data_IF_389156373364
#
_entry.id   IF_389156373364
#
_cell.length_a   1.000
_cell.length_b   1.000
_cell.length_c   1.000
_cell.angle_alpha   90.00
_cell.angle_beta   90.00
_cell.angle_gamma   90.00
#
_symmetry.space_group_name_H-M   'P 1'
#
loop_
_entity.id
_entity.type
_entity.pdbx_description
1 polymer ?
#
# COMPACT_ATOMS: atom_id res chain seq x y z
N UNK A 1 -27.90 20.18 15.28
CA UNK A 1 -28.38 18.95 15.06
C UNK A 1 -28.71 18.05 16.61
N UNK A 2 -29.43 17.68 17.04
CA UNK A 2 -29.59 16.34 17.85
C UNK A 2 -29.10 15.05 17.30
N UNK A 3 -28.75 14.11 18.20
CA UNK A 3 -28.31 12.96 17.92
C UNK A 3 -29.91 12.03 18.30
N UNK A 4 -30.32 10.96 17.96
CA UNK A 4 -31.48 10.80 17.85
C UNK A 4 -31.71 8.86 18.28
N UNK A 5 -30.45 8.00 18.16
CA UNK A 5 -30.73 6.89 18.09
C UNK A 5 -28.44 6.81 17.57
N UNK A 6 -28.29 6.04 18.97
CA UNK A 6 -26.93 5.50 18.26
C UNK A 6 -26.44 3.71 18.52
N UNK A 7 -26.86 3.19 17.50
CA UNK A 7 -26.72 1.70 17.30
C UNK A 7 -25.08 1.03 16.82
N UNK A 8 -24.27 0.33 17.30
CA UNK A 8 -23.68 -0.46 17.16
C UNK A 8 -23.81 -1.76 16.85
N UNK A 9 -23.15 -2.15 16.22
CA UNK A 9 -22.91 -4.04 15.75
C UNK A 9 -21.90 -4.47 15.67
N UNK A 10 -21.60 -6.04 15.82
CA UNK A 10 -20.33 -6.66 15.30
C UNK A 10 -20.33 -6.97 13.58
N UNK A 11 -19.41 -6.59 12.97
CA UNK A 11 -18.89 -7.37 11.63
C UNK A 11 -17.28 -8.10 11.51
N UNK A 12 -17.29 -8.40 10.75
CA UNK A 12 -15.82 -9.01 10.39
C UNK A 12 -15.16 -7.70 8.92
N UNK A 13 -13.62 -8.24 9.82
CA UNK A 13 -12.93 -7.26 8.92
C UNK A 13 -11.85 -8.16 7.75
N UNK A 14 -11.50 -7.43 6.89
CA UNK A 14 -10.70 -8.63 5.77
C UNK A 14 -9.88 -9.48 6.11
N UNK A 15 -9.16 -9.72 7.60
CA UNK A 15 -8.97 -10.87 8.06
C UNK A 15 -10.11 -11.96 8.80
N UNK A 16 -10.95 -11.68 8.50
CA UNK A 16 -12.39 -12.42 9.37
C UNK A 16 -12.25 -12.34 10.56
N UNK A 17 -12.09 -11.10 11.09
CA UNK A 17 -11.90 -11.00 12.80
C UNK A 17 -12.78 -10.12 12.74
N UNK A 18 -13.77 -10.18 14.05
CA UNK A 18 -14.41 -9.28 14.48
C UNK A 18 -14.02 -8.20 15.07
N UNK A 19 -14.89 -6.88 14.10
CA UNK A 19 -15.33 -5.56 14.57
C UNK A 19 -16.36 -5.11 14.86
N UNK A 20 -16.12 -3.53 15.40
CA UNK A 20 -17.07 -2.53 15.40
C UNK A 20 -17.79 -1.87 14.14
N UNK A 21 -18.95 -1.71 14.07
CA UNK A 21 -19.44 -0.60 13.27
C UNK A 21 -21.09 -0.22 13.92
N UNK A 22 -20.92 1.12 13.34
CA UNK A 22 -21.61 2.17 14.23
C UNK A 22 -22.61 3.06 13.46
N UNK A 23 -24.02 2.85 13.88
CA UNK A 23 -25.20 3.32 13.02
C UNK A 23 -25.44 4.72 13.93
N UNK A 24 -25.52 5.88 13.41
CA UNK A 24 -26.02 7.25 14.17
C UNK A 24 -26.84 8.06 13.13
N UNK A 25 -27.94 8.13 13.73
CA UNK A 25 -29.18 8.49 13.51
C UNK A 25 -29.58 9.67 13.96
N UNK A 26 -30.04 10.84 13.03
CA UNK A 26 -30.35 12.16 13.49
C UNK A 26 -31.46 12.33 12.26
N UNK A 27 -32.14 13.67 12.23
CA UNK A 27 -33.17 14.12 11.21
C UNK A 27 -32.86 14.10 10.26
N UNK A 28 -31.24 14.03 9.69
CA UNK A 28 -30.81 13.70 8.39
C UNK A 28 -30.59 12.82 7.70
N UNK A 29 -31.04 11.74 8.46
CA UNK A 29 -30.80 10.38 8.55
C UNK A 29 -29.71 9.69 8.86
N UNK A 30 -29.08 8.16 8.42
CA UNK A 30 -28.21 7.97 8.97
C UNK A 30 -26.98 7.73 8.44
N UNK A 31 -26.12 7.45 9.40
CA UNK A 31 -24.45 8.11 9.26
C UNK A 31 -23.69 6.50 9.25
N UNK A 32 -22.68 6.03 8.92
CA UNK A 32 -22.42 4.34 9.07
C UNK A 32 -20.91 4.50 9.79
N UNK A 33 -20.16 4.39 9.87
CA UNK A 33 -18.87 3.96 10.33
C UNK A 33 -18.35 2.91 11.12
N UNK A 34 -17.29 2.05 10.56
CA UNK A 34 -16.68 0.86 10.87
C UNK A 34 -15.19 1.05 11.14
N UNK A 35 -14.51 0.29 12.09
CA UNK A 35 -13.48 0.60 12.33
C UNK A 35 -12.54 -0.95 12.41
N UNK A 36 -11.28 -0.33 11.61
CA UNK A 36 -10.35 -1.01 11.68
C UNK A 36 -9.98 -1.68 12.69
N UNK A 37 -9.19 -2.88 12.72
CA UNK A 37 -8.77 -3.94 13.57
C UNK A 37 -7.07 -3.51 14.09
N UNK A 38 -6.71 -3.69 14.54
CA UNK A 38 -5.23 -3.68 15.09
C UNK A 38 -5.20 -5.20 15.29
N UNK A 39 -3.54 -5.39 15.58
CA UNK A 39 -2.83 -6.44 16.20
C UNK A 39 -1.79 -6.29 16.92
N UNK A 40 -1.81 -4.59 17.13
CA UNK A 40 -0.82 -4.09 18.56
C UNK A 40 -0.67 -4.38 19.72
N UNK A 41 0.15 -4.68 20.27
CA UNK A 41 0.34 -4.68 21.66
C UNK A 41 1.33 -3.68 22.30
N UNK A 42 1.53 -2.36 21.19
CA UNK A 42 1.89 -0.87 21.76
C UNK A 42 1.68 -0.55 22.99
N UNK A 43 2.47 -0.46 23.93
CA UNK A 43 2.25 -0.27 25.62
C UNK A 43 1.54 1.24 25.55
N UNK A 44 1.67 1.59 24.39
CA UNK A 44 1.59 3.68 24.49
C UNK A 44 -0.01 3.79 23.43
N UNK A 45 -0.82 2.52 22.77
CA UNK A 45 -1.83 2.41 22.15
C UNK A 45 -2.89 2.69 22.75
N UNK A 46 -4.24 3.47 22.13
CA UNK A 46 -5.16 3.00 22.87
C UNK A 46 -5.89 1.64 22.54
N UNK A 47 -5.88 1.04 23.96
CA UNK A 47 -5.94 -0.44 23.53
C UNK A 47 -7.77 -0.69 23.10
N UNK A 48 -7.38 -2.09 22.14
CA UNK A 48 -9.12 -1.93 21.65
C UNK A 48 -9.49 -3.35 22.76
N UNK A 49 -10.59 -3.32 22.75
CA UNK A 49 -11.18 -4.24 24.01
C UNK A 49 -11.89 -5.53 23.25
N UNK A 50 -10.84 -6.58 23.78
CA UNK A 50 -11.15 -7.96 23.26
C UNK A 50 -12.37 -8.77 24.45
N UNK A 51 -12.66 -9.91 23.55
CA UNK A 51 -13.72 -10.28 24.67
C UNK A 51 -12.80 -11.48 25.29
N UNK A 52 -11.73 -11.98 24.72
CA UNK A 52 -10.64 -12.86 25.47
C UNK A 52 -11.52 -14.23 25.43
N UNK A 53 -12.52 -14.73 25.03
CA UNK A 53 -13.75 -15.77 25.27
C UNK A 53 -12.92 -16.76 23.81
N UNK A 54 -11.87 -17.71 24.22
CA UNK A 54 -11.46 -18.59 23.05
C UNK A 54 -12.41 -19.05 22.20
N UNK A 55 -13.23 -19.55 22.66
CA UNK A 55 -14.83 -20.42 21.99
C UNK A 55 -15.44 -19.09 21.36
N UNK A 56 -14.95 -18.53 20.88
CA UNK A 56 -15.92 -17.17 20.36
C UNK A 56 -14.91 -16.09 19.64
N UNK A 57 -14.46 -16.68 18.12
CA UNK A 57 -13.31 -15.81 17.29
C UNK A 57 -12.07 -15.84 17.85
N UNK A 58 -11.80 -17.05 18.92
CA UNK A 58 -10.48 -17.27 19.35
C UNK A 58 -10.72 -15.99 20.34
N UNK A 59 -11.09 -15.70 20.94
CA UNK A 59 -10.97 -14.40 22.13
C UNK A 59 -10.70 -13.02 21.40
N UNK A 60 -11.48 -12.90 20.08
CA UNK A 60 -11.33 -11.61 19.32
C UNK A 60 -12.14 -10.68 19.24
N UNK A 61 -13.69 -11.21 19.45
CA UNK A 61 -14.51 -10.83 19.56
C UNK A 61 -14.48 -9.36 20.35
N UNK A 62 -15.58 -8.27 20.89
CA UNK A 62 -15.77 -7.37 21.72
C UNK A 62 -16.06 -5.67 21.28
N UNK A 63 -16.28 -4.99 22.33
CA UNK A 63 -16.75 -3.71 22.07
C UNK A 63 -15.77 -2.47 23.01
N UNK A 64 -14.81 -1.61 22.54
CA UNK A 64 -13.93 -1.07 23.51
C UNK A 64 -13.65 0.63 23.10
N UNK A 65 -12.28 0.90 23.03
CA UNK A 65 -11.87 2.15 22.24
C UNK A 65 -12.07 2.15 20.78
N UNK A 66 -12.58 0.75 19.83
CA UNK A 66 -12.65 0.80 18.37
C UNK A 66 -14.38 0.94 18.73
N UNK A 67 -15.05 0.91 19.74
CA UNK A 67 -16.71 1.68 20.03
C UNK A 67 -16.41 3.04 19.87
N UNK A 68 -15.68 4.03 20.66
CA UNK A 68 -15.33 5.01 20.92
C UNK A 68 -15.25 5.69 19.36
N UNK A 69 -14.11 5.32 18.76
CA UNK A 69 -13.68 5.36 17.28
C UNK A 69 -15.09 5.52 16.10
N UNK A 70 -15.76 4.26 16.51
CA UNK A 70 -16.83 3.84 15.82
C UNK A 70 -17.96 5.22 15.92
N UNK A 71 -18.47 5.80 17.26
CA UNK A 71 -19.26 6.82 17.43
C UNK A 71 -18.16 8.36 16.97
N UNK A 72 -17.53 8.32 16.89
CA UNK A 72 -16.57 9.51 16.52
C UNK A 72 -16.92 10.05 14.88
N UNK A 73 -16.42 8.85 14.46
CA UNK A 73 -16.62 8.19 12.77
C UNK A 73 -18.08 8.80 12.08
N UNK A 74 -19.00 8.32 12.93
CA UNK A 74 -20.57 8.21 12.74
C UNK A 74 -20.51 9.95 12.94
N UNK A 75 -20.34 10.74 14.51
CA UNK A 75 -20.60 11.53 14.72
C UNK A 75 -20.16 12.82 13.70
N UNK A 76 -18.72 12.43 13.23
CA UNK A 76 -18.45 13.06 11.77
C UNK A 76 -18.60 13.50 10.65
N UNK A 77 -19.41 12.42 10.24
CA UNK A 77 -19.88 12.33 9.12
C UNK A 77 -21.76 12.77 9.52
N UNK A 78 -22.22 13.14 10.35
CA UNK A 78 -23.18 13.60 10.77
C UNK A 78 -22.75 15.22 10.69
N UNK A 79 -22.24 15.47 11.16
CA UNK A 79 -21.87 16.34 11.38
C UNK A 79 -21.89 17.33 9.97
N UNK A 80 -20.63 16.73 9.37
CA UNK A 80 -20.48 17.37 7.70
C UNK A 80 -22.41 17.35 6.66
N UNK A 81 -23.18 16.34 6.94
CA UNK A 81 -24.41 16.60 6.44
C UNK A 81 -25.24 17.59 7.16
N UNK A 82 -24.79 17.77 8.29
CA UNK A 82 -25.87 18.68 8.76
C UNK A 82 -25.04 20.28 8.87
N UNK A 83 -24.03 20.32 8.37
CA UNK A 83 -23.52 21.34 7.55
C UNK A 83 -23.92 21.67 5.92
N UNK A 84 -24.16 20.86 6.07
CA UNK A 84 -24.49 20.77 4.01
C UNK A 84 -23.43 20.78 3.09
N UNK A 85 -22.09 20.42 3.60
CA UNK A 85 -20.74 20.15 3.26
C UNK A 85 -20.13 18.73 3.00
N UNK A 86 -19.53 18.44 1.81
CA UNK A 86 -18.64 17.06 2.10
C UNK A 86 -18.06 16.75 3.10
N UNK A 87 -17.68 15.07 3.33
CA UNK A 87 -16.94 14.78 4.66
C UNK A 87 -15.61 15.20 4.66
N UNK A 88 -14.86 15.81 3.76
CA UNK A 88 -13.48 16.02 3.86
C UNK A 88 -13.16 17.99 3.79
N UNK A 89 -14.33 18.50 3.50
CA UNK A 89 -14.61 20.05 3.63
C UNK A 89 -15.02 19.95 5.47
N UNK A 90 -15.93 19.23 5.92
CA UNK A 90 -16.24 18.73 7.41
C UNK A 90 -14.88 18.99 8.42
N UNK A 91 -13.94 17.73 7.56
CA UNK A 91 -12.54 17.45 8.64
C UNK A 91 -11.82 18.26 8.38
N UNK A 92 -11.46 19.54 6.94
CA UNK A 92 -10.87 20.23 6.98
C UNK A 92 -11.03 21.58 7.97
N UNK A 93 -12.20 21.94 7.92
CA UNK A 93 -13.12 23.16 8.84
C UNK A 93 -12.30 22.61 10.51
N UNK A 94 -12.64 21.03 10.60
CA UNK A 94 -11.95 21.09 11.87
C UNK A 94 -10.96 21.05 12.72
N UNK A 95 -9.69 20.36 11.43
CA UNK A 95 -8.51 20.97 11.36
C UNK A 95 -7.95 22.27 11.29
N UNK A 96 -9.05 23.51 10.70
CA UNK A 96 -8.23 25.17 10.51
C UNK A 96 -7.67 25.06 8.72
N UNK A 97 -8.22 24.09 8.48
CA UNK A 97 -7.46 24.18 6.72
C UNK A 97 -7.90 24.86 5.68
N UNK A 98 -7.40 25.80 5.35
CA UNK A 98 -8.68 26.41 4.46
C UNK A 98 -8.32 25.93 3.10
N UNK A 99 -7.02 25.55 2.78
CA UNK A 99 -6.86 24.78 1.42
C UNK A 99 -6.69 23.17 1.28
N UNK A 100 -7.36 22.64 0.51
CA UNK A 100 -7.68 21.12 0.32
C UNK A 100 -6.45 20.74 -0.46
N UNK A 101 -5.52 19.98 -0.40
CA UNK A 101 -4.54 19.28 -0.43
C UNK A 101 -4.91 17.39 -1.02
N UNK A 102 -4.72 17.08 -2.26
CA UNK A 102 -5.32 15.78 -2.26
C UNK A 102 -3.73 15.02 -2.90
N UNK A 103 -4.11 14.04 -1.85
CA UNK A 103 -2.55 12.90 -2.20
C UNK A 103 -2.55 12.87 -3.68
N UNK A 104 -1.00 12.75 -4.15
CA UNK A 104 -0.57 12.23 -5.50
C UNK A 104 0.05 11.12 -5.44
N UNK A 105 -0.78 9.61 -5.34
CA UNK A 105 0.08 8.44 -5.47
C UNK A 105 1.07 8.33 -6.72
N UNK A 106 2.18 8.16 -6.05
CA UNK A 106 3.25 8.15 -7.19
C UNK A 106 3.61 6.78 -7.93
N UNK A 107 2.84 5.75 -7.41
CA UNK A 107 2.73 4.45 -7.71
C UNK A 107 1.96 3.64 -8.08
N UNK A 108 1.42 2.67 -8.29
CA UNK A 108 0.01 1.60 -7.67
C UNK A 108 0.37 0.18 -8.44
N UNK A 109 0.57 -0.60 -7.66
CA UNK A 109 1.07 -2.17 -8.06
C UNK A 109 -0.73 -2.93 -7.97
N UNK A 110 -0.65 -3.96 -9.03
CA UNK A 110 -1.68 -4.95 -9.38
C UNK A 110 -2.87 -3.75 -9.00
N UNK A 111 -3.36 -2.63 -9.41
CA UNK A 111 -4.10 -2.45 -9.57
C UNK A 111 -5.86 -3.15 -10.04
N UNK A 112 -5.43 -4.08 -10.89
CA UNK A 112 -6.80 -5.06 -11.34
C UNK A 112 -6.12 -6.45 -11.25
N UNK A 113 -7.15 -7.20 -11.67
CA UNK A 113 -6.37 -8.76 -11.69
C UNK A 113 -5.58 -9.28 -13.07
N UNK A 114 -5.39 -10.37 -12.19
CA UNK A 114 -3.73 -10.34 -13.17
C UNK A 114 -4.19 -10.75 -14.92
N UNK A 115 -5.59 -11.37 -14.90
CA UNK A 115 -6.16 -11.38 -16.56
C UNK A 115 -6.87 -10.70 -17.25
N UNK A 116 -7.36 -9.46 -16.43
CA UNK A 116 -8.25 -8.16 -16.54
C UNK A 116 -7.13 -7.12 -17.34
N UNK A 117 -6.44 -7.49 -18.80
CA UNK A 117 -5.97 -7.17 -19.44
C UNK A 117 -6.49 -5.50 -19.98
N UNK A 118 -7.62 -5.54 -20.96
CA UNK A 118 -8.69 -4.71 -20.71
C UNK A 118 -8.82 -3.14 -19.99
N UNK A 119 -9.04 -3.48 -18.47
CA UNK A 119 -8.50 -2.87 -17.10
C UNK A 119 -7.32 -1.93 -17.44
N UNK A 120 -6.60 -2.89 -17.27
CA UNK A 120 -4.84 -2.26 -16.99
C UNK A 120 -4.61 -1.74 -18.38
N UNK A 121 -5.24 -1.94 -19.39
CA UNK A 121 -4.61 -1.00 -20.73
C UNK A 121 -5.53 0.33 -20.82
N UNK A 122 -6.48 0.51 -20.09
CA UNK A 122 -7.55 1.62 -19.89
C UNK A 122 -7.09 2.49 -19.07
N UNK A 123 -6.80 1.94 -17.44
CA UNK A 123 -6.11 2.58 -16.46
C UNK A 123 -4.50 3.52 -17.06
N UNK A 124 -3.99 2.52 -17.29
CA UNK A 124 -2.49 3.60 -18.01
C UNK A 124 -2.64 4.62 -18.49
N UNK A 125 -3.99 4.39 -19.80
CA UNK A 125 -4.28 5.20 -20.89
C UNK A 125 -4.73 6.66 -20.37
N UNK A 126 -5.08 6.73 -18.67
CA UNK A 126 -5.54 7.87 -18.00
C UNK A 126 -4.92 8.16 -16.78
N UNK A 127 -3.67 7.85 -16.82
CA UNK A 127 -2.77 8.07 -15.79
C UNK A 127 -1.42 8.20 -15.39
N UNK A 128 -0.52 9.11 -15.47
CA UNK A 128 1.19 9.41 -15.58
C UNK A 128 1.51 9.17 -14.29
N UNK A 129 1.36 8.58 -13.41
CA UNK A 129 1.80 7.63 -12.64
C UNK A 129 2.42 6.40 -12.43
N UNK A 130 3.67 5.79 -12.13
CA UNK A 130 3.86 4.49 -12.41
C UNK A 130 2.78 3.57 -12.14
N UNK A 131 2.37 2.67 -12.88
CA UNK A 131 1.77 1.45 -12.36
C UNK A 131 2.56 0.32 -12.98
N UNK A 132 2.51 -0.70 -11.98
CA UNK A 132 3.73 -1.68 -11.14
C UNK A 132 2.61 -3.20 -11.90
N UNK A 133 3.34 -4.11 -12.20
CA UNK A 133 2.85 -5.32 -12.93
C UNK A 133 3.28 -6.35 -11.97
N UNK A 134 2.81 -6.94 -10.74
CA UNK A 134 3.67 -7.98 -10.00
C UNK A 134 2.92 -9.19 -10.57
N UNK A 135 1.55 -9.43 -10.09
CA UNK A 135 0.98 -10.70 -10.43
C UNK A 135 0.80 -10.41 -12.09
N UNK A 136 0.38 -9.63 -13.04
CA UNK A 136 0.37 -9.43 -14.11
C UNK A 136 1.92 -9.87 -14.92
N UNK A 137 2.85 -10.27 -14.27
CA UNK A 137 4.12 -9.75 -14.94
C UNK A 137 4.90 -11.17 -14.38
N UNK A 138 4.47 -11.59 -13.23
CA UNK A 138 5.04 -12.97 -12.71
C UNK A 138 7.13 -12.89 -13.00
N UNK A 139 7.70 -11.85 -12.89
CA UNK A 139 9.10 -12.20 -13.58
C UNK A 139 9.59 -12.62 -14.85
N UNK A 140 7.95 -12.79 -15.72
CA UNK A 140 7.91 -14.24 -16.62
C UNK A 140 7.98 -12.92 -18.41
N UNK A 141 9.48 -13.02 -18.94
CA UNK A 141 9.28 -12.63 -20.56
C UNK A 141 8.14 -12.64 -21.19
N UNK A 142 7.65 -13.50 -21.31
CA UNK A 142 6.19 -13.68 -22.19
C UNK A 142 5.40 -12.62 -21.88
N UNK A 143 4.99 -13.02 -20.60
CA UNK A 143 3.98 -11.82 -19.78
C UNK A 143 4.63 -10.56 -19.73
N UNK A 144 5.49 -10.39 -19.25
CA UNK A 144 6.01 -8.88 -19.71
C UNK A 144 5.88 -8.47 -21.01
N UNK A 145 6.42 -8.87 -22.31
CA UNK A 145 6.20 -8.87 -23.48
C UNK A 145 4.73 -8.83 -24.00
N UNK A 146 3.99 -9.28 -23.62
CA UNK A 146 2.78 -8.94 -23.72
C UNK A 146 1.92 -7.94 -22.99
N UNK A 147 2.18 -7.49 -21.82
CA UNK A 147 2.47 -6.21 -21.14
C UNK A 147 2.34 -4.79 -21.78
N UNK A 148 3.88 -5.24 -22.44
CA UNK A 148 4.39 -4.08 -23.59
C UNK A 148 3.81 -3.57 -24.46
N UNK A 149 3.18 -4.70 -24.74
CA UNK A 149 2.44 -5.35 -26.64
C UNK A 149 1.01 -4.29 -25.84
N UNK A 150 0.34 -4.26 -25.20
CA UNK A 150 -0.78 -4.14 -24.30
C UNK A 150 -0.83 -2.54 -23.92
N UNK A 151 0.13 -2.18 -23.20
CA UNK A 151 0.40 -0.92 -22.52
C UNK A 151 -0.58 -1.10 -21.26
N UNK A 152 0.07 -2.21 -20.97
CA UNK A 152 -0.80 -2.70 -19.36
C UNK A 152 -0.21 -2.00 -18.21
N UNK A 153 0.81 -2.05 -18.26
CA UNK A 153 2.06 -1.46 -17.10
C UNK A 153 3.04 -0.43 -17.70
N UNK A 154 3.42 0.18 -17.03
CA UNK A 154 4.99 0.85 -17.10
C UNK A 154 5.72 0.50 -16.07
N UNK A 155 5.94 0.03 -15.16
CA UNK A 155 6.83 -1.17 -14.31
C UNK A 155 6.69 -2.24 -14.26
N UNK A 156 7.74 -2.81 -14.11
CA UNK A 156 7.73 -4.68 -13.46
C UNK A 156 8.72 -4.69 -12.31
N UNK A 157 7.78 -5.29 -11.28
CA UNK A 157 7.85 -5.88 -9.88
C UNK A 157 8.87 -6.75 -10.20
N UNK A 158 9.93 -6.99 -10.26
CA UNK A 158 10.75 -8.09 -9.84
C UNK A 158 11.60 -8.92 -8.69
N UNK A 159 10.95 -10.00 -8.66
CA UNK A 159 10.77 -10.79 -8.01
C UNK A 159 11.91 -12.50 -8.61
N UNK A 160 13.65 -12.09 -8.14
CA UNK A 160 14.27 -12.99 -8.46
C UNK A 160 13.82 -14.63 -8.36
N UNK A 161 13.29 -15.04 -7.44
CA UNK A 161 12.90 -16.33 -7.10
C UNK A 161 11.29 -16.68 -8.15
N UNK A 162 10.73 -16.11 -8.66
CA UNK A 162 9.49 -16.37 -9.33
C UNK A 162 10.33 -16.35 -11.31
N UNK A 163 10.96 -15.95 -11.35
CA UNK A 163 12.02 -16.68 -12.88
C UNK A 163 12.92 -17.52 -12.44
N UNK A 164 13.40 -17.26 -11.41
CA UNK A 164 14.05 -18.74 -10.59
C UNK A 164 15.97 -18.68 -11.04
N UNK A 165 16.26 -17.36 -12.14
CA UNK A 165 17.05 -17.50 -11.85
C UNK A 165 18.14 -16.29 -12.33
N UNK A 166 18.90 -16.17 -11.46
CA UNK A 166 19.80 -14.51 -11.54
C UNK A 166 20.16 -14.01 -13.59
N UNK A 167 20.43 -14.54 -14.31
CA UNK A 167 20.20 -14.68 -15.15
C UNK A 167 18.87 -14.24 -16.43
N UNK A 168 18.18 -15.02 -16.13
CA UNK A 168 16.89 -14.71 -16.13
C UNK A 168 16.35 -13.44 -15.62
N UNK A 169 16.54 -13.43 -14.86
CA UNK A 169 15.87 -11.87 -13.74
C UNK A 169 16.82 -10.66 -14.57
N UNK A 170 17.76 -10.83 -14.89
CA UNK A 170 18.38 -9.67 -15.64
C UNK A 170 17.88 -9.19 -16.99
N UNK A 171 17.87 -10.44 -17.51
CA UNK A 171 17.26 -10.42 -18.83
C UNK A 171 15.67 -9.98 -18.63
N UNK A 172 14.84 -10.39 -17.72
CA UNK A 172 13.54 -9.55 -17.26
C UNK A 172 14.06 -8.15 -17.08
N UNK A 173 14.66 -7.42 -16.32
CA UNK A 173 14.90 -5.76 -16.35
C UNK A 173 15.35 -5.50 -17.13
N UNK A 174 16.40 -6.18 -18.52
CA UNK A 174 16.85 -5.39 -19.47
C UNK A 174 15.79 -5.24 -20.48
N UNK A 175 14.77 -6.54 -20.32
CA UNK A 175 13.78 -6.30 -21.16
C UNK A 175 12.70 -5.11 -20.65
N UNK A 176 12.16 -5.25 -19.89
CA UNK A 176 11.61 -3.83 -19.15
C UNK A 176 12.07 -2.66 -19.51
N UNK A 177 13.52 -2.74 -19.20
CA UNK A 177 14.11 -1.38 -19.46
C UNK A 177 14.40 -0.60 -21.34
N UNK A 178 14.51 -1.66 -21.67
CA UNK A 178 14.67 -1.60 -23.24
C UNK A 178 13.29 -1.25 -23.81
N UNK A 179 12.24 -1.41 -23.53
CA UNK A 179 10.89 -0.64 -23.50
C UNK A 179 10.11 0.60 -22.40
N UNK A 180 10.94 1.56 -22.51
CA UNK A 180 11.27 2.37 -21.56
C UNK A 180 10.01 1.97 -19.82
N UNK A 181 10.54 0.94 -19.75
CA UNK A 181 9.86 0.93 -18.48
C UNK A 181 10.34 0.88 -17.32
N UNK A 182 10.18 1.43 -15.92
CA UNK A 182 10.92 1.05 -14.71
C UNK A 182 10.83 0.01 -14.12
N UNK A 183 11.73 -0.56 -13.11
CA UNK A 183 11.89 -1.69 -12.72
C UNK A 183 11.34 -1.46 -11.07
N UNK A 184 11.15 -2.51 -10.36
CA UNK A 184 11.32 -2.48 -9.09
C UNK A 184 11.71 -3.79 -9.03
N UNK A 185 12.98 -4.00 -7.98
CA UNK A 185 13.54 -4.98 -7.23
C UNK A 185 12.28 -5.15 -6.14
N UNK A 186 12.14 -6.30 -5.71
CA UNK A 186 10.86 -6.86 -4.79
C UNK A 186 11.73 -7.78 -3.79
N UNK A 187 11.35 -8.15 -2.32
CA UNK A 187 11.44 -8.99 -1.69
C UNK A 187 10.48 -9.85 -1.80
N UNK A 188 10.09 -10.81 -0.66
CA UNK A 188 9.29 -11.78 -0.70
C UNK A 188 8.55 -11.55 0.71
N UNK A 189 7.15 -12.19 0.82
CA UNK A 189 7.16 -11.81 1.99
C UNK A 189 7.06 -12.53 3.17
N UNK A 190 7.77 -13.67 2.79
CA UNK A 190 8.80 -14.72 3.22
C UNK A 190 10.63 -14.66 3.10
N UNK A 191 11.08 -13.86 4.15
CA UNK A 191 12.67 -13.23 3.52
C UNK A 191 13.53 -13.98 4.67
N UNK A 192 14.50 -13.68 3.99
CA UNK A 192 15.76 -14.30 5.34
C UNK A 192 16.82 -13.30 5.29
N UNK A 193 17.65 -13.20 6.11
CA UNK A 193 18.79 -12.23 6.79
C UNK A 193 19.53 -11.98 5.16
N UNK A 194 19.77 -13.09 4.00
CA UNK A 194 20.51 -12.26 2.99
C UNK A 194 19.83 -10.99 2.05
N UNK A 195 20.96 -10.67 1.28
CA UNK A 195 20.96 -9.22 1.36
C UNK A 195 21.15 -8.98 -0.63
N UNK A 196 21.15 -10.30 -1.17
CA UNK A 196 21.24 -10.35 -2.57
C UNK A 196 20.44 -9.15 -3.50
N UNK A 197 19.04 -8.78 -2.73
CA UNK A 197 18.42 -7.88 -3.43
C UNK A 197 18.90 -6.08 -3.64
N UNK A 198 19.23 -6.10 -2.73
CA UNK A 198 20.44 -4.87 -2.50
C UNK A 198 21.21 -4.45 -3.41
N UNK A 199 22.21 -5.55 -3.34
CA UNK A 199 23.64 -5.31 -4.34
C UNK A 199 22.50 -5.43 -5.76
N UNK A 200 21.36 -6.16 -6.20
CA UNK A 200 21.10 -6.20 -7.28
C UNK A 200 20.19 -5.28 -7.84
N UNK A 201 19.72 -4.28 -7.08
CA UNK A 201 19.16 -3.09 -7.11
C UNK A 201 20.11 -2.12 -7.96
N UNK A 202 21.23 -2.23 -7.18
CA UNK A 202 22.24 -1.35 -7.42
C UNK A 202 23.16 -1.73 -8.67
N UNK A 203 23.39 -3.19 -8.69
CA UNK A 203 23.91 -3.43 -10.42
C UNK A 203 22.92 -3.88 -11.33
N UNK A 204 21.85 -3.63 -11.07
CA UNK A 204 20.88 -3.22 -12.36
C UNK A 204 20.86 -1.87 -12.64
N UNK A 205 20.83 -0.91 -11.56
CA UNK A 205 20.30 0.38 -11.78
C UNK A 205 19.31 0.81 -11.78
N UNK A 206 18.45 0.16 -11.18
CA UNK A 206 16.94 0.10 -11.46
C UNK A 206 16.08 1.85 -10.68
N UNK A 207 17.13 2.17 -9.60
CA UNK A 207 16.63 3.36 -9.35
C UNK A 207 15.65 3.12 -8.05
N UNK A 208 14.93 2.04 -7.52
CA UNK A 208 13.55 1.37 -6.60
C UNK A 208 13.84 0.20 -6.55
N UNK A 209 13.56 -0.19 -5.13
CA UNK A 209 13.30 -1.26 -4.40
C UNK A 209 11.96 -1.37 -3.61
N UNK A 210 11.08 -2.61 -3.24
CA UNK A 210 10.44 -2.53 -2.14
C UNK A 210 10.75 -3.31 -1.08
N UNK A 211 11.67 -3.38 -0.19
CA UNK A 211 12.08 -4.19 0.52
C UNK A 211 11.50 -4.38 2.15
N UNK A 212 10.43 -3.94 2.46
CA UNK A 212 9.42 -4.28 3.81
C UNK A 212 9.76 -2.79 4.88
N UNK A 213 9.15 -3.03 5.96
CA UNK A 213 9.18 -1.78 6.32
C UNK A 213 10.60 -1.56 6.98
N UNK A 214 11.33 -0.32 7.53
CA UNK A 214 12.03 -0.36 8.29
C UNK A 214 12.01 -0.71 10.16
N UNK A 215 11.86 -2.53 10.11
CA UNK A 215 11.29 -2.82 10.53
C UNK A 215 11.95 -4.35 10.86
N UNK A 216 11.75 -5.28 11.47
CA UNK A 216 12.46 -6.85 11.47
C UNK A 216 13.73 -7.00 10.31
N UNK A 217 14.56 -7.91 11.30
CA UNK A 217 15.87 -8.03 10.68
C UNK A 217 15.96 -8.01 9.15
N UNK A 218 14.97 -9.19 8.54
CA UNK A 218 15.29 -9.89 7.25
C UNK A 218 14.77 -8.77 6.30
N UNK A 219 14.32 -6.98 6.75
CA UNK A 219 14.02 -6.37 6.13
C UNK A 219 15.05 -5.42 5.68
N UNK A 220 15.46 -4.89 7.47
CA UNK A 220 16.96 -4.18 7.32
C UNK A 220 17.96 -4.57 7.31
N UNK A 221 18.19 -5.33 7.00
CA UNK A 221 19.50 -6.40 6.65
C UNK A 221 19.39 -5.58 5.35
N UNK A 222 18.53 -5.46 4.28
CA UNK A 222 18.61 -5.19 2.64
C UNK A 222 19.13 -3.56 2.58
N UNK A 223 18.21 -2.50 3.90
CA UNK A 223 18.14 -1.11 3.91
C UNK A 223 20.02 -0.85 4.28
N UNK A 224 20.45 -1.68 5.27
CA UNK A 224 21.44 -1.79 6.14
C UNK A 224 23.10 -1.65 4.98
N UNK A 225 22.14 -3.01 3.58
CA UNK A 225 23.44 -3.36 2.29
C UNK A 225 23.43 -2.32 2.00
N UNK A 226 22.38 -1.35 1.76
CA UNK A 226 22.04 -0.16 0.53
C UNK A 226 23.58 0.35 1.14
N UNK A 227 22.74 1.40 2.73
CA UNK A 227 24.06 2.14 2.76
C UNK A 227 25.40 1.72 3.20
N UNK A 228 25.80 0.12 3.45
CA UNK A 228 27.00 0.16 2.79
C UNK A 228 27.46 0.22 1.47
N UNK A 229 27.03 -0.18 0.52
CA UNK A 229 26.78 0.18 -0.43
C UNK A 229 27.16 1.98 -0.55
N UNK A 230 26.34 2.15 -0.77
CA UNK A 230 26.45 3.78 -0.76
C UNK A 230 28.22 4.39 -0.46
N UNK A 231 28.27 4.17 1.50
CA UNK A 231 29.62 4.26 1.85
C UNK A 231 31.06 3.75 0.73
N UNK A 232 30.52 2.66 0.20
CA UNK A 232 31.68 2.22 -0.42
C UNK A 232 32.36 2.72 -1.66
N UNK A 233 30.95 3.38 -2.56
CA UNK A 233 31.07 4.33 -3.94
C UNK A 233 31.21 5.43 -3.06
N UNK A 234 31.37 6.10 -2.24
CA UNK A 234 31.59 7.29 -1.70
C UNK A 234 31.15 8.41 -2.71
N UNK A 235 31.71 9.60 -3.53
CA UNK A 235 31.30 10.37 -4.26
C UNK A 235 31.06 9.75 -5.68
N UNK A 236 30.85 8.34 -6.06
CA UNK A 236 30.39 8.33 -7.28
C UNK A 236 28.77 7.62 -6.83
N UNK A 237 28.33 7.68 -5.84
CA UNK A 237 27.16 7.09 -5.71
C UNK A 237 26.05 8.22 -6.44
N UNK A 238 25.25 7.63 -6.62
CA UNK A 238 23.88 8.89 -7.44
C UNK A 238 23.01 7.84 -7.08
N UNK A 239 22.09 9.17 -5.90
CA UNK A 239 20.79 9.08 -5.50
C UNK A 239 19.74 9.25 -6.60
N UNK A 240 18.70 7.92 -6.54
CA UNK A 240 17.73 8.15 -8.39
C UNK A 240 16.98 9.51 -7.96
N UNK A 241 16.34 9.59 -6.94
CA UNK A 241 15.57 10.21 -6.53
C UNK A 241 14.39 10.73 -7.46
N UNK A 242 14.02 11.63 -7.51
CA UNK A 242 13.08 12.22 -8.42
C UNK A 242 12.99 11.40 -9.82
N UNK A 243 14.14 11.29 -9.92
CA UNK A 243 14.47 9.92 -11.56
C UNK A 243 14.17 8.65 -11.37
N UNK A 244 13.52 8.45 -10.32
CA UNK A 244 13.65 6.79 -9.74
C UNK A 244 13.29 5.84 -11.11
N UNK A 245 12.08 6.46 -11.97
CA UNK A 245 11.53 5.29 -12.55
C UNK A 245 12.11 5.13 -13.74
N UNK A 246 13.49 6.35 -14.15
CA UNK A 246 14.26 6.03 -14.88
C UNK A 246 15.89 6.74 -14.99
N UNK A 247 16.54 6.04 -13.99
CA UNK A 247 17.60 6.58 -13.53
C UNK A 247 18.70 7.32 -14.01
N UNK A 248 18.70 6.46 -15.69
CA UNK A 248 19.93 6.61 -16.91
C UNK A 248 19.17 7.82 -17.31
N UNK A 249 17.75 7.95 -17.39
CA UNK A 249 17.54 9.77 -18.37
C UNK A 249 18.95 10.66 -18.19
N UNK A 250 19.44 11.14 -19.37
CA UNK A 250 20.09 12.65 -19.08
C UNK A 250 19.20 13.22 -18.94
#
# INVERSE_FOLDING_TARGET
MAMQKIFAREILDSRGNPTVEVDLHTAKGRFRAAVPSGASTGIYEALELRDGDKGRYLGKAKFGANAILGVSLAVCKAGAAEKGVPLYRHIADLAGNPDLILPVPVSIEDPFDQDDWATWTSFLSGVNIQIVGDDLTVTNPKRIAQAVEKKACNCLLLKVNQIGSVTESIQACKLAQSNGWGVMVSHRSGETEDTFIADLVVGLCTGQIKTGAPCRSERLAKYNQLMRIEEALGDKAVFAGRKFRNPKAK
#
